data_IF_961661515961
#
_entry.id   IF_961661515961
#
_cell.length_a   1.000
_cell.length_b   1.000
_cell.length_c   1.000
_cell.angle_alpha   90.00
_cell.angle_beta   90.00
_cell.angle_gamma   90.00
#
_symmetry.space_group_name_H-M   'P 1'
#
loop_
_entity.id
_entity.type
_entity.pdbx_description
1 polymer ?
#
# COMPACT_ATOMS: atom_id res chain seq x y z
N UNK A 1 -37.64 -9.19 -17.63
CA UNK A 1 -36.63 -9.48 -16.97
C UNK A 1 -35.57 -9.61 -18.04
N UNK A 2 -34.42 -9.01 -17.27
CA UNK A 2 -32.91 -8.60 -18.32
C UNK A 2 -32.47 -9.32 -18.13
N UNK A 3 -32.09 -10.03 -19.12
CA UNK A 3 -30.67 -11.20 -18.82
C UNK A 3 -29.27 -10.99 -19.39
N UNK A 4 -28.86 -10.92 -18.99
CA UNK A 4 -27.31 -10.50 -19.54
C UNK A 4 -26.40 -11.49 -19.93
N UNK A 5 -25.43 -11.91 -20.65
CA UNK A 5 -25.29 -13.40 -21.00
C UNK A 5 -23.84 -13.06 -20.63
N UNK A 6 -23.49 -14.21 -19.69
CA UNK A 6 -22.42 -14.00 -18.93
C UNK A 6 -21.34 -14.68 -19.61
N UNK A 7 -20.46 -14.03 -20.39
CA UNK A 7 -19.31 -14.00 -20.92
C UNK A 7 -17.90 -14.64 -20.05
N UNK A 8 -17.81 -15.61 -20.24
CA UNK A 8 -16.56 -16.35 -19.45
C UNK A 8 -15.30 -16.01 -20.37
N UNK A 9 -14.83 -14.64 -20.78
CA UNK A 9 -13.79 -14.89 -21.24
C UNK A 9 -12.67 -14.95 -20.28
N UNK A 10 -11.58 -15.54 -20.79
CA UNK A 10 -10.27 -16.32 -19.86
C UNK A 10 -8.94 -16.01 -20.68
N UNK A 11 -9.26 -15.18 -21.71
CA UNK A 11 -7.96 -14.70 -22.40
C UNK A 11 -7.31 -13.69 -22.07
N UNK A 12 -8.04 -12.44 -20.94
CA UNK A 12 -7.73 -11.19 -20.31
C UNK A 12 -7.41 -11.65 -19.06
N UNK A 13 -6.03 -11.32 -18.81
CA UNK A 13 -5.32 -11.19 -17.83
C UNK A 13 -4.67 -9.99 -16.78
N UNK A 14 -6.06 -9.62 -15.85
CA UNK A 14 -5.56 -8.66 -14.87
C UNK A 14 -5.26 -8.73 -13.56
N UNK A 15 -3.73 -7.82 -13.31
CA UNK A 15 -3.75 -8.21 -11.92
C UNK A 15 -3.51 -7.01 -11.42
N UNK A 16 -4.66 -6.74 -10.00
CA UNK A 16 -3.97 -5.85 -9.13
C UNK A 16 -3.20 -6.14 -8.40
N UNK A 17 -2.33 -5.00 -8.19
CA UNK A 17 -1.27 -4.94 -7.15
C UNK A 17 -1.12 -3.72 -6.24
N UNK A 18 -1.06 -4.42 -4.89
CA UNK A 18 -1.30 -3.43 -3.46
C UNK A 18 -0.42 -3.66 -2.75
N UNK A 19 0.51 -3.05 -2.48
CA UNK A 19 1.72 -2.33 -1.98
C UNK A 19 1.30 -2.69 -0.77
N UNK A 20 2.17 -3.38 -0.10
CA UNK A 20 1.59 -3.65 1.66
C UNK A 20 1.87 -3.41 2.65
N UNK A 21 1.41 -2.31 3.30
CA UNK A 21 1.93 -1.56 4.39
C UNK A 21 2.84 -0.22 4.10
N UNK A 22 2.96 0.25 2.58
CA UNK A 22 3.36 0.95 1.79
C UNK A 22 4.37 1.96 2.22
N UNK A 23 3.52 3.14 3.12
CA UNK A 23 4.19 4.09 3.61
C UNK A 23 4.80 4.45 4.86
N UNK A 24 4.54 2.96 5.29
CA UNK A 24 5.34 2.51 6.36
C UNK A 24 6.78 1.80 6.01
N UNK A 25 6.27 0.95 5.15
CA UNK A 25 7.48 0.18 4.45
C UNK A 25 8.49 0.98 3.67
N UNK A 26 8.46 2.41 3.27
CA UNK A 26 9.06 3.16 2.76
C UNK A 26 9.62 3.99 4.17
N UNK A 27 9.35 4.32 5.30
CA UNK A 27 9.74 4.60 6.20
C UNK A 27 10.67 3.77 6.83
N UNK A 28 11.16 2.61 7.25
CA UNK A 28 11.55 1.34 7.76
C UNK A 28 12.53 1.14 6.74
N UNK A 29 12.27 1.37 5.01
CA UNK A 29 13.85 1.07 4.54
C UNK A 29 14.72 2.40 4.67
N UNK A 30 14.02 3.95 4.77
CA UNK A 30 15.06 4.95 4.85
C UNK A 30 15.94 4.85 6.45
N UNK A 31 14.98 4.29 7.56
CA UNK A 31 15.17 4.08 8.77
C UNK A 31 15.24 2.87 9.58
N UNK A 32 16.13 2.12 9.11
CA UNK A 32 16.50 0.87 9.78
C UNK A 32 15.93 0.45 11.05
N UNK A 33 16.15 1.30 11.91
CA UNK A 33 15.95 1.33 13.27
C UNK A 33 14.79 1.02 13.82
N UNK A 34 13.53 1.74 12.79
CA UNK A 34 12.15 1.07 13.04
C UNK A 34 11.85 -0.03 12.52
N UNK A 35 12.69 -0.94 12.12
CA UNK A 35 12.38 -2.39 11.82
C UNK A 35 12.12 -2.76 13.46
N UNK A 36 11.09 -4.23 13.55
CA UNK A 36 11.03 -4.75 14.61
C UNK A 36 9.94 -3.95 15.63
N UNK A 37 9.93 -2.47 15.84
CA UNK A 37 9.23 -1.68 16.05
C UNK A 37 7.96 -1.12 16.25
N UNK A 38 6.96 -1.10 16.66
CA UNK A 38 5.03 -0.70 16.20
C UNK A 38 5.33 0.42 15.52
N UNK A 39 5.16 0.97 14.26
CA UNK A 39 5.10 2.20 13.54
C UNK A 39 4.08 2.09 13.27
N UNK A 40 3.26 3.45 13.14
CA UNK A 40 2.32 4.32 12.63
C UNK A 40 2.25 5.28 11.82
N UNK A 41 1.73 5.54 10.82
CA UNK A 41 1.70 6.67 9.76
C UNK A 41 0.67 7.33 10.14
N UNK A 42 0.80 9.03 10.76
CA UNK A 42 -0.28 9.65 10.99
C UNK A 42 0.28 10.99 12.15
N UNK A 43 -0.61 11.49 12.39
CA UNK A 43 -0.28 12.68 13.22
C UNK A 43 0.08 11.88 14.61
N UNK A 44 0.92 12.38 15.70
CA UNK A 44 1.42 12.21 16.89
C UNK A 44 -0.02 12.43 17.74
N UNK A 45 -0.81 12.05 18.54
CA UNK A 45 -1.72 12.45 19.12
C UNK A 45 -1.12 13.34 20.36
N UNK A 46 -0.19 13.50 20.99
CA UNK A 46 0.65 13.78 21.97
C UNK A 46 0.71 15.45 21.59
N UNK A 47 1.46 15.23 20.26
CA UNK A 47 1.88 16.64 19.78
C UNK A 47 0.27 17.68 19.28
N UNK A 48 -0.60 16.67 18.76
CA UNK A 48 -1.98 17.46 18.36
C UNK A 48 -2.91 17.24 19.27
N UNK A 49 -2.45 17.42 20.38
CA UNK A 49 -4.16 17.35 21.44
C UNK A 49 -5.12 16.55 20.83
N UNK A 50 -4.22 15.36 20.70
CA UNK A 50 -5.44 14.12 20.46
C UNK A 50 -6.33 14.20 19.18
N UNK A 51 -5.32 14.62 17.71
CA UNK A 51 -6.09 14.66 16.59
C UNK A 51 -5.08 13.99 15.55
N UNK A 52 -5.71 13.37 14.67
CA UNK A 52 -5.02 12.60 13.73
C UNK A 52 -5.61 11.63 13.29
N UNK A 53 -5.67 10.71 12.53
CA UNK A 53 -6.02 9.38 11.24
C UNK A 53 -5.33 8.71 10.86
N UNK A 54 -4.56 7.30 11.44
CA UNK A 54 -3.50 6.10 10.59
C UNK A 54 -4.32 6.13 9.63
N UNK A 55 -3.22 6.74 9.25
CA UNK A 55 -3.27 6.56 7.16
C UNK A 55 -3.20 4.69 7.06
N UNK A 56 -1.90 4.78 7.52
CA UNK A 56 -1.31 2.89 7.91
C UNK A 56 -0.23 2.70 8.81
N UNK A 57 -0.23 1.19 9.05
CA UNK A 57 1.33 1.12 10.12
C UNK A 57 1.41 -0.48 9.84
N UNK A 58 2.92 -0.51 10.47
CA UNK A 58 3.47 -1.84 10.19
C UNK A 58 2.85 -2.55 10.91
N UNK A 59 3.07 -3.90 10.77
CA UNK A 59 2.85 -5.32 11.52
C UNK A 59 2.74 -5.29 13.04
N UNK A 60 4.01 -4.86 13.20
CA UNK A 60 3.97 -4.73 14.61
C UNK A 60 2.94 -3.74 15.18
N UNK A 61 2.92 -3.34 14.79
CA UNK A 61 1.57 -2.54 15.45
C UNK A 61 0.18 -2.63 15.18
N UNK A 62 0.28 -3.12 14.11
CA UNK A 62 -1.29 -4.17 13.93
C UNK A 62 -1.70 -5.68 15.27
N UNK A 63 -0.49 -5.84 15.56
CA UNK A 63 -0.53 -6.94 16.60
C UNK A 63 -1.16 -6.53 17.88
N UNK A 64 -1.36 -5.27 17.86
CA UNK A 64 -2.13 -3.95 19.26
C UNK A 64 -3.30 -3.70 18.73
N UNK A 65 -3.55 -4.29 17.28
CA UNK A 65 -5.08 -3.83 16.96
C UNK A 65 -5.40 -2.48 16.36
N UNK A 66 -3.89 -2.01 15.96
CA UNK A 66 -4.49 -0.60 15.14
C UNK A 66 -3.88 -1.28 13.93
N UNK A 67 -4.91 -0.16 12.85
CA UNK A 67 -5.47 -0.28 11.98
C UNK A 67 -5.72 1.21 11.08
N UNK A 68 -6.01 1.65 9.91
CA UNK A 68 -6.02 2.47 8.88
C UNK A 68 -7.58 2.77 9.06
N UNK A 69 -7.44 4.17 9.09
CA UNK A 69 -8.90 5.14 9.64
C UNK A 69 -8.96 4.65 11.06
N UNK A 70 -8.20 4.24 12.25
CA UNK A 70 -8.42 4.93 13.66
C UNK A 70 -8.13 6.02 13.59
N UNK A 71 -8.57 7.09 14.78
CA UNK A 71 -8.22 7.71 15.09
C UNK A 71 -6.63 7.09 15.92
N UNK A 72 -5.84 8.51 15.85
CA UNK A 72 -4.40 8.61 16.09
C UNK A 72 -4.40 8.46 18.12
N UNK A 73 -5.31 9.23 18.48
CA UNK A 73 -5.46 8.62 19.93
C UNK A 73 -6.21 7.15 20.45
N UNK A 74 -6.60 6.65 19.86
CA UNK A 74 -7.05 5.53 19.77
C UNK A 74 -6.01 4.40 19.57
N UNK A 75 -5.20 4.98 18.08
CA UNK A 75 -3.79 4.17 18.69
C UNK A 75 -2.78 4.02 19.43
N UNK A 76 -2.91 5.02 19.88
CA UNK A 76 -1.83 5.03 20.95
C UNK A 76 -2.39 4.96 22.55
N UNK A 77 -3.38 4.83 22.82
CA UNK A 77 -4.06 3.87 24.07
C UNK A 77 -3.64 2.34 23.72
N UNK A 78 -3.95 2.06 22.25
CA UNK A 78 -3.60 0.26 21.86
C UNK A 78 -2.51 0.07 22.45
N UNK A 79 -1.17 1.22 21.83
CA UNK A 79 -0.09 0.74 22.24
C UNK A 79 0.72 2.29 22.43
N UNK A 80 1.27 2.32 23.52
CA UNK A 80 1.65 3.94 23.96
C UNK A 80 3.21 3.34 23.47
N UNK A 81 3.86 3.10 23.31
CA UNK A 81 5.23 2.40 23.06
C UNK A 81 5.20 2.92 21.74
N UNK A 82 4.05 3.53 20.74
CA UNK A 82 4.26 3.09 18.99
C UNK A 82 4.61 4.65 18.73
N UNK A 83 5.78 4.34 17.67
CA UNK A 83 6.41 5.59 17.18
C UNK A 83 5.19 5.82 15.86
N UNK A 84 4.89 7.52 16.00
CA UNK A 84 4.02 8.32 15.11
C UNK A 84 5.03 8.98 14.44
N UNK A 85 4.80 8.82 12.97
CA UNK A 85 5.31 9.46 11.63
C UNK A 85 4.20 10.07 11.02
N UNK A 86 4.34 11.49 11.20
CA UNK A 86 3.72 12.49 9.94
C UNK A 86 4.37 12.09 8.55
N UNK A 87 3.19 11.53 7.79
CA UNK A 87 3.40 10.89 6.33
C UNK A 87 4.13 12.07 5.33
N UNK A 88 5.54 11.57 4.97
CA UNK A 88 5.88 12.46 3.67
C UNK A 88 5.35 11.88 2.71
N UNK A 89 3.97 12.47 1.97
CA UNK A 89 3.61 11.91 0.83
C UNK A 89 4.11 12.15 -0.53
N UNK A 90 5.25 12.95 -0.44
CA UNK A 90 5.88 13.70 -1.49
C UNK A 90 6.85 12.58 -1.41
N UNK A 91 7.53 11.76 -0.87
CA UNK A 91 8.61 10.93 -0.85
C UNK A 91 7.71 9.21 -1.50
N UNK A 92 6.17 9.25 -1.00
CA UNK A 92 6.12 8.03 -1.14
C UNK A 92 5.47 7.76 -2.26
N UNK A 93 4.95 9.43 -2.70
CA UNK A 93 4.65 9.14 -4.40
C UNK A 93 5.87 8.89 -5.08
N UNK A 94 7.02 9.74 -5.08
CA UNK A 94 8.40 9.40 -5.91
C UNK A 94 8.44 7.71 -5.63
N UNK A 95 8.22 7.43 -4.37
CA UNK A 95 8.90 6.09 -4.31
C UNK A 95 7.84 4.92 -5.05
N UNK A 96 6.37 4.86 -5.39
CA UNK A 96 5.41 4.99 -5.91
C UNK A 96 5.43 5.45 -7.46
N UNK A 97 6.09 5.84 -7.84
CA UNK A 97 6.70 6.09 -9.49
C UNK A 97 7.60 5.39 -9.64
N UNK A 98 8.59 5.29 -8.49
CA UNK A 98 10.01 4.04 -9.36
C UNK A 98 9.05 2.61 -9.62
N UNK A 99 8.01 2.47 -8.87
CA UNK A 99 7.30 1.45 -8.57
C UNK A 99 6.60 0.74 -9.87
N UNK A 100 5.90 2.20 -10.65
CA UNK A 100 5.51 1.96 -11.84
C UNK A 100 6.23 1.71 -12.64
N UNK A 101 7.35 2.76 -12.55
CA UNK A 101 8.50 2.47 -13.73
C UNK A 101 8.79 0.99 -14.08
N UNK A 102 8.74 0.10 -12.97
CA UNK A 102 9.11 -1.32 -12.70
C UNK A 102 7.70 -2.18 -13.55
N UNK A 103 6.73 -1.72 -13.46
CA UNK A 103 5.36 -2.18 -13.79
C UNK A 103 5.47 -1.86 -14.99
N UNK A 104 5.94 -0.74 -16.12
CA UNK A 104 6.62 -0.80 -17.25
C UNK A 104 7.10 -1.48 -18.24
N UNK A 105 8.17 -2.34 -17.27
CA UNK A 105 8.92 -3.70 -18.10
C UNK A 105 7.92 -4.55 -18.71
N UNK A 106 6.73 -4.94 -17.87
CA UNK A 106 5.97 -6.20 -18.20
C UNK A 106 4.89 -5.61 -19.34
N UNK A 107 4.14 -4.67 -18.74
CA UNK A 107 2.83 -4.05 -19.60
C UNK A 107 2.94 -2.55 -19.71
N UNK A 108 2.55 -2.02 -21.09
CA UNK A 108 1.90 -0.28 -20.99
C UNK A 108 0.63 -0.37 -20.38
N UNK A 109 -0.11 -0.61 -20.19
CA UNK A 109 -1.85 -1.02 -19.79
C UNK A 109 -1.64 -1.20 -18.27
N UNK A 110 -1.60 -0.15 -17.86
CA UNK A 110 -1.73 -0.07 -16.29
C UNK A 110 -2.14 1.44 -16.17
N UNK A 111 -3.15 0.77 -15.10
CA UNK A 111 -3.96 1.96 -14.41
C UNK A 111 -4.33 2.55 -12.82
N UNK A 112 -3.08 3.51 -12.67
CA UNK A 112 -2.80 3.81 -10.95
C UNK A 112 -4.28 3.60 -10.54
N UNK A 113 -4.53 3.57 -9.48
CA UNK A 113 -5.82 3.78 -8.73
C UNK A 113 -5.03 4.64 -7.22
N UNK A 114 -4.52 4.20 -6.77
CA UNK A 114 -3.73 5.27 -5.78
C UNK A 114 -1.94 5.08 -5.86
N UNK A 115 -1.63 5.86 -4.76
CA UNK A 115 0.34 6.11 -4.93
C UNK A 115 0.40 4.46 -4.37
N UNK A 116 -0.22 3.31 -4.00
CA UNK A 116 -0.24 2.34 -3.93
C UNK A 116 -0.60 0.88 -4.65
N UNK A 117 -1.43 1.21 -5.37
CA UNK A 117 -1.77 0.33 -5.84
C UNK A 117 -2.52 0.60 -7.77
N UNK A 118 -2.31 -0.43 -8.43
CA UNK A 118 -2.63 -0.04 -9.85
C UNK A 118 -3.31 -1.74 -10.40
N UNK A 119 -4.00 -0.98 -11.55
CA UNK A 119 -4.35 -2.26 -12.30
C UNK A 119 -3.46 -2.31 -13.46
N UNK A 120 -2.84 -3.83 -13.91
CA UNK A 120 -1.97 -4.60 -14.93
C UNK A 120 -2.89 -5.18 -16.09
N UNK A 121 -2.97 -4.90 -16.99
CA UNK A 121 -3.15 -5.61 -17.88
C UNK A 121 -2.19 -6.45 -18.52
N UNK A 122 -1.59 -7.62 -18.43
CA UNK A 122 -0.91 -8.33 -18.98
C UNK A 122 -1.00 -9.39 -19.86
N UNK A 123 -2.64 -9.94 -20.26
CA UNK A 123 -2.60 -10.25 -21.17
C UNK A 123 -1.65 -10.28 -22.85
N UNK A 124 -1.30 -9.59 -23.01
CA UNK A 124 -0.29 -9.57 -23.45
C UNK A 124 1.03 -8.65 -22.61
N UNK A 125 1.76 -9.19 -22.44
CA UNK A 125 3.06 -8.68 -21.32
C UNK A 125 4.31 -9.03 -22.23
N UNK A 126 5.16 -8.37 -21.83
CA UNK A 126 6.71 -7.51 -22.62
C UNK A 126 7.57 -8.93 -22.04
N UNK A 127 6.90 -9.47 -21.11
CA UNK A 127 8.22 -10.69 -20.96
C UNK A 127 7.77 -11.90 -21.56
N UNK A 128 6.60 -11.95 -22.09
CA UNK A 128 5.71 -13.24 -22.52
C UNK A 128 5.43 -14.69 -22.05
N UNK A 129 5.33 -14.13 -20.23
CA UNK A 129 4.73 -15.43 -19.44
C UNK A 129 3.54 -15.34 -19.61
N UNK A 130 2.91 -16.81 -19.61
CA UNK A 130 1.80 -16.87 -19.40
C UNK A 130 1.35 -17.08 -18.06
N UNK A 131 2.47 -17.01 -17.18
CA UNK A 131 1.56 -17.29 -15.79
C UNK A 131 1.92 -15.81 -15.21
N UNK A 132 0.41 -15.20 -14.66
CA UNK A 132 0.38 -13.60 -13.97
C UNK A 132 1.46 -13.63 -12.71
N UNK A 133 1.85 -14.96 -12.06
CA UNK A 133 2.63 -14.83 -10.73
C UNK A 133 4.02 -14.78 -11.47
N UNK A 134 4.20 -14.88 -12.85
CA UNK A 134 5.79 -14.55 -12.89
C UNK A 134 6.01 -13.08 -13.45
N UNK A 135 5.07 -12.74 -13.66
CA UNK A 135 5.01 -11.09 -14.12
C UNK A 135 5.38 -10.08 -13.09
N UNK A 136 4.89 -10.92 -12.01
CA UNK A 136 4.85 -9.83 -10.32
C UNK A 136 6.13 -10.37 -9.63
#
# INVERSE_FOLDING_TARGET
>A
MLIFPLVNDTSRKIIHIDMDAFFAAVEERDNPSLKGKPVVIGQDPRQSGGRGVVSTCNYEARKYGIHSAMSSKEALDLCPQAIFISGNYEKYREVGEQVREIFKRYTDLIEPMSIDEAYLDVTENKIQSKDRKSVV
#
